data_IF_702978070681
#
_entry.id   IF_702978070681
#
_cell.length_a   1.000
_cell.length_b   1.000
_cell.length_c   1.000
_cell.angle_alpha   90.00
_cell.angle_beta   90.00
_cell.angle_gamma   90.00
#
_symmetry.space_group_name_H-M   'P 1'
#
loop_
_entity.id
_entity.type
_entity.pdbx_description
1 polymer ?
#
# COMPACT_ATOMS: atom_id res chain seq x y z
N UNK A 1 -19.88 4.35 -10.91
CA UNK A 1 -20.14 2.25 -10.26
C UNK A 1 -20.61 2.86 -8.54
N UNK A 2 -21.62 1.65 -8.49
CA UNK A 2 -22.45 2.28 -6.97
C UNK A 2 -21.54 1.01 -6.01
N UNK A 3 -21.34 1.84 -4.78
CA UNK A 3 -20.09 1.09 -3.76
C UNK A 3 -20.96 -0.50 -2.90
N UNK A 4 -20.08 -1.32 -2.93
CA UNK A 4 -20.46 -2.84 -2.34
C UNK A 4 -20.65 -3.86 -3.48
N UNK A 5 -20.20 -3.30 -4.74
CA UNK A 5 -20.31 -4.29 -5.81
C UNK A 5 -19.07 -5.08 -5.69
N UNK A 6 -18.64 -6.49 -5.53
CA UNK A 6 -17.80 -6.92 -5.30
C UNK A 6 -16.25 -6.96 -6.23
N UNK A 7 -16.91 -7.15 -7.70
CA UNK A 7 -16.09 -6.61 -8.53
C UNK A 7 -15.50 -5.13 -9.21
N UNK A 8 -16.48 -4.19 -8.33
CA UNK A 8 -16.45 -2.75 -8.44
C UNK A 8 -14.77 -2.53 -8.66
N UNK A 9 -13.92 -3.01 -7.38
CA UNK A 9 -12.64 -2.38 -6.90
C UNK A 9 -11.21 -3.39 -8.26
N UNK A 10 -11.65 -4.40 -8.80
CA UNK A 10 -11.23 -5.07 -9.70
C UNK A 10 -11.47 -4.48 -11.29
N UNK A 11 -12.73 -3.76 -11.29
CA UNK A 11 -12.99 -3.19 -12.89
C UNK A 11 -12.45 -1.64 -12.84
N UNK A 12 -12.44 -0.96 -11.59
CA UNK A 12 -11.65 0.41 -11.45
C UNK A 12 -10.26 0.48 -11.68
N UNK A 13 -9.35 -0.72 -11.01
CA UNK A 13 -8.24 -0.82 -10.97
C UNK A 13 -7.80 -1.29 -13.20
N UNK A 14 -8.77 -1.86 -14.09
CA UNK A 14 -8.86 -2.20 -14.81
C UNK A 14 -8.80 -0.63 -15.39
N UNK A 15 -9.82 -0.01 -15.44
CA UNK A 15 -9.91 1.26 -16.01
C UNK A 15 -8.45 1.99 -15.86
N UNK A 16 -8.25 2.33 -14.49
CA UNK A 16 -6.67 3.02 -14.14
C UNK A 16 -5.69 2.37 -15.11
N UNK A 17 -5.52 1.19 -14.96
CA UNK A 17 -4.30 0.25 -15.38
C UNK A 17 -4.43 0.77 -17.49
N UNK A 18 -5.58 0.58 -17.48
CA UNK A 18 -5.66 1.54 -19.19
C UNK A 18 -5.58 3.10 -19.06
N UNK A 19 -6.25 3.70 -18.51
CA UNK A 19 -5.96 5.13 -19.19
C UNK A 19 -4.25 5.38 -18.41
N UNK A 20 -3.42 5.02 -17.82
CA UNK A 20 -2.68 5.46 -17.50
C UNK A 20 -1.26 4.34 -17.85
N UNK A 21 -1.79 3.66 -18.91
CA UNK A 21 -0.80 2.36 -19.41
C UNK A 21 0.71 2.93 -19.59
N UNK A 22 0.78 4.05 -20.37
CA UNK A 22 1.88 4.94 -21.14
C UNK A 22 2.94 5.09 -19.47
N UNK A 23 2.34 5.37 -18.72
CA UNK A 23 3.06 6.28 -17.39
C UNK A 23 2.92 5.01 -16.57
N UNK A 24 2.32 3.86 -16.27
CA UNK A 24 2.91 2.46 -15.60
C UNK A 24 4.47 2.45 -15.26
N UNK A 25 5.03 2.15 -14.42
CA UNK A 25 6.01 1.69 -14.37
C UNK A 25 6.98 2.19 -14.56
N UNK A 26 7.34 3.61 -15.57
CA UNK A 26 8.35 4.64 -15.62
C UNK A 26 8.28 6.01 -14.65
N UNK A 27 7.21 6.33 -14.09
CA UNK A 27 7.03 7.44 -12.77
C UNK A 27 5.47 7.32 -12.55
N UNK A 28 4.74 6.60 -12.67
CA UNK A 28 3.60 6.28 -11.70
C UNK A 28 3.39 4.72 -11.41
N UNK A 29 2.62 4.55 -10.00
CA UNK A 29 2.45 3.21 -9.52
C UNK A 29 0.70 3.69 -9.34
N UNK A 30 0.06 2.71 -9.44
CA UNK A 30 -0.97 3.00 -9.09
C UNK A 30 -1.60 1.86 -8.88
N UNK A 31 -2.51 1.95 -7.47
CA UNK A 31 -3.53 0.75 -6.84
C UNK A 31 -4.65 1.17 -6.20
N UNK A 32 -5.65 0.30 -7.17
CA UNK A 32 -7.18 0.84 -7.01
C UNK A 32 -7.49 2.51 -7.01
N UNK A 33 -7.71 3.23 -6.60
CA UNK A 33 -7.70 4.63 -6.10
C UNK A 33 -6.63 5.58 -5.93
N UNK A 34 -5.94 5.04 -5.65
CA UNK A 34 -4.22 5.88 -5.05
C UNK A 34 -3.46 4.97 -6.12
N UNK A 35 -2.89 6.61 -6.74
CA UNK A 35 -2.01 7.10 -7.68
C UNK A 35 -0.73 7.46 -6.78
N UNK A 36 0.36 7.13 -6.94
CA UNK A 36 1.58 8.06 -6.32
C UNK A 36 2.90 7.97 -7.70
N UNK A 37 2.74 9.15 -7.90
CA UNK A 37 3.78 9.69 -8.82
C UNK A 37 5.25 10.03 -8.73
N UNK A 38 6.55 9.68 -8.95
CA UNK A 38 7.87 9.82 -8.65
C UNK A 38 8.79 10.16 -9.61
N UNK A 39 9.80 11.29 -9.39
CA UNK A 39 10.50 11.79 -10.25
C UNK A 39 11.67 11.96 -9.69
N UNK A 40 13.33 12.33 -10.19
CA UNK A 40 14.69 12.09 -9.64
C UNK A 40 14.37 13.82 -9.40
N UNK A 41 13.67 15.00 -10.10
CA UNK A 41 13.62 16.39 -10.05
C UNK A 41 12.31 16.94 -9.52
N UNK A 42 12.42 18.01 -9.50
CA UNK A 42 11.07 18.76 -9.34
C UNK A 42 10.71 19.62 -10.96
N UNK A 43 11.40 20.11 -11.60
CA UNK A 43 11.00 19.60 -13.22
C UNK A 43 9.96 18.59 -13.86
N UNK A 44 10.87 17.12 -13.55
CA UNK A 44 10.54 16.41 -14.43
C UNK A 44 9.05 16.02 -13.40
N UNK A 45 9.46 16.09 -12.36
CA UNK A 45 7.54 15.97 -11.21
C UNK A 45 6.68 17.16 -12.05
N UNK A 46 6.66 18.39 -12.10
CA UNK A 46 6.15 19.20 -12.56
C UNK A 46 5.30 18.69 -13.86
N UNK A 47 6.14 17.87 -15.15
CA UNK A 47 6.01 17.40 -15.89
C UNK A 47 4.99 16.21 -15.81
N UNK A 48 5.39 15.49 -14.98
CA UNK A 48 5.01 13.96 -14.85
C UNK A 48 3.69 14.49 -14.48
N UNK A 49 3.47 15.72 -13.27
CA UNK A 49 2.22 15.63 -12.76
C UNK A 49 1.44 15.94 -13.71
N UNK A 50 1.71 17.09 -14.99
CA UNK A 50 1.06 17.59 -15.97
C UNK A 50 -0.04 16.42 -16.92
N UNK A 51 1.29 15.40 -17.13
CA UNK A 51 0.56 14.47 -17.71
C UNK A 51 -0.28 13.21 -17.39
N UNK A 52 -0.18 13.22 -15.97
CA UNK A 52 -1.24 12.22 -15.33
C UNK A 52 -2.60 13.08 -15.36
N UNK A 53 -2.55 14.28 -14.83
CA UNK A 53 -3.70 15.37 -14.78
C UNK A 53 -4.01 15.17 -16.11
N UNK A 54 -4.09 15.52 -17.31
CA UNK A 54 -4.08 15.26 -18.28
C UNK A 54 -4.83 13.90 -18.83
N UNK A 55 -4.03 13.51 -18.44
CA UNK A 55 -5.09 11.71 -18.57
C UNK A 55 -6.36 11.58 -17.68
N UNK A 56 -6.17 11.71 -16.79
CA UNK A 56 -7.20 12.34 -16.19
C UNK A 56 -8.23 12.63 -16.03
N UNK A 57 -8.36 13.92 -16.67
CA UNK A 57 -9.18 15.39 -17.43
C UNK A 57 -9.87 14.36 -18.60
N UNK A 58 -8.70 13.53 -19.63
CA UNK A 58 -9.62 12.85 -20.87
C UNK A 58 -10.63 11.51 -20.48
N UNK A 59 -10.04 11.23 -19.20
CA UNK A 59 -10.82 9.79 -19.30
C UNK A 59 -11.74 10.69 -18.18
N UNK A 60 -11.98 11.53 -17.91
CA UNK A 60 -13.15 12.03 -17.10
C UNK A 60 -13.05 11.40 -15.44
N UNK A 61 -11.88 11.20 -14.35
CA UNK A 61 -11.13 10.91 -13.46
C UNK A 61 -11.47 12.24 -12.73
N UNK A 62 -11.53 11.91 -11.54
CA UNK A 62 -11.81 13.63 -10.80
C UNK A 62 -11.36 12.60 -9.47
N UNK A 63 -9.83 13.32 -8.81
CA UNK A 63 -8.87 13.44 -8.09
C UNK A 63 -9.49 14.12 -6.64
N UNK A 64 -9.80 13.64 -5.54
CA UNK A 64 -10.20 14.51 -4.50
C UNK A 64 -8.62 15.12 -3.63
N UNK A 65 -9.05 16.11 -4.22
CA UNK A 65 -8.13 17.18 -3.53
C UNK A 65 -7.44 17.57 -2.35
N UNK A 66 -8.12 17.54 -1.10
CA UNK A 66 -8.54 17.22 0.28
C UNK A 66 -7.42 16.22 0.61
N UNK A 67 -7.75 15.01 -0.14
CA UNK A 67 -6.84 14.00 -0.07
C UNK A 67 -5.20 13.43 -0.59
N UNK A 68 -5.08 14.66 -1.70
CA UNK A 68 -3.69 14.42 -2.39
C UNK A 68 -2.76 15.26 -1.78
N UNK A 69 -1.81 14.72 -1.83
CA UNK A 69 -0.44 15.23 -1.32
C UNK A 69 0.72 15.19 -2.71
N UNK A 70 0.87 16.74 -2.86
CA UNK A 70 2.12 17.18 -4.34
C UNK A 70 3.00 17.47 -3.63
N UNK A 71 4.51 17.06 -4.44
CA UNK A 71 5.42 17.65 -4.14
C UNK A 71 6.23 17.58 -2.82
N UNK A 72 5.94 16.82 -2.06
CA UNK A 72 7.13 16.25 -1.02
C UNK A 72 7.91 14.82 -0.97
N UNK A 73 8.85 15.39 -0.11
CA UNK A 73 9.94 14.68 -0.41
C UNK A 73 10.13 13.15 0.70
N UNK A 74 8.77 12.84 1.03
CA UNK A 74 8.31 11.58 1.67
C UNK A 74 6.54 11.37 1.53
N UNK A 75 6.06 10.49 0.77
CA UNK A 75 5.24 10.49 1.20
C UNK A 75 4.28 8.68 1.64
N UNK A 76 3.19 9.07 2.73
CA UNK A 76 2.75 7.69 2.38
C UNK A 76 1.85 6.76 2.08
N UNK A 77 1.93 5.45 1.06
CA UNK A 77 1.52 5.11 0.47
C UNK A 77 1.22 3.80 0.28
N UNK A 78 -0.41 3.38 0.32
CA UNK A 78 -0.44 1.75 0.75
C UNK A 78 0.23 1.35 2.22
N UNK A 79 0.23 2.16 3.27
CA UNK A 79 0.75 1.93 4.24
C UNK A 79 2.35 2.05 4.54
N UNK A 80 3.41 2.06 3.98
CA UNK A 80 4.54 2.10 3.06
C UNK A 80 4.82 4.10 3.33
N UNK A 81 6.20 4.45 4.19
CA UNK A 81 6.58 5.63 3.50
C UNK A 81 7.58 5.61 2.66
N UNK A 82 7.11 5.94 1.17
CA UNK A 82 7.61 6.15 0.40
C UNK A 82 8.72 7.44 -0.19
N UNK A 83 10.04 7.03 0.01
CA UNK A 83 11.24 8.10 0.32
C UNK A 83 11.94 8.25 -1.00
N UNK A 84 13.21 9.25 -0.81
CA UNK A 84 14.09 9.19 -1.55
C UNK A 84 15.33 7.64 -1.08
N UNK A 85 15.24 7.99 0.21
CA UNK A 85 15.99 6.60 0.33
C UNK A 85 15.45 5.03 0.17
N UNK A 86 14.42 4.51 -0.60
CA UNK A 86 13.34 3.69 -0.51
C UNK A 86 12.18 3.97 0.22
N UNK A 87 11.43 2.56 0.22
CA UNK A 87 10.49 2.25 1.18
C UNK A 87 10.42 1.44 2.08
N UNK A 88 9.63 2.25 2.79
CA UNK A 88 10.40 2.17 4.50
C UNK A 88 8.56 1.75 5.26
N UNK A 89 8.76 0.99 6.48
CA UNK A 89 7.39 0.72 7.07
C UNK A 89 7.04 1.65 7.75
N UNK A 90 5.62 2.47 7.88
CA UNK A 90 5.24 3.36 8.72
C UNK A 90 5.89 3.36 10.27
N UNK A 91 6.15 4.27 10.95
CA UNK A 91 6.42 4.17 12.29
C UNK A 91 5.29 4.34 13.23
N UNK A 92 4.23 4.29 12.57
CA UNK A 92 2.74 4.25 13.71
C UNK A 92 2.27 2.97 13.24
N UNK A 93 3.05 1.80 12.33
CA UNK A 93 2.41 1.06 11.94
C UNK A 93 3.20 -0.25 12.95
N UNK A 94 5.02 0.01 12.87
CA UNK A 94 5.96 -0.55 13.96
C UNK A 94 5.34 -0.05 15.46
N UNK A 95 5.03 0.91 15.81
CA UNK A 95 4.29 1.27 17.27
C UNK A 95 3.69 0.53 17.40
N UNK A 96 2.50 -0.15 16.60
CA UNK A 96 1.07 -0.55 16.88
C UNK A 96 1.78 -2.18 16.97
N UNK A 97 2.84 -2.42 16.44
CA UNK A 97 3.24 -3.98 16.72
C UNK A 97 3.64 -4.11 17.46
N UNK A 98 4.62 -3.32 18.20
CA UNK A 98 5.09 -2.94 19.69
C UNK A 98 4.78 -3.14 20.64
N UNK A 99 3.69 -2.24 20.64
CA UNK A 99 2.42 -2.25 21.84
C UNK A 99 1.56 -3.08 21.61
N UNK A 100 1.52 -3.66 20.67
CA UNK A 100 0.72 -5.39 19.95
C UNK A 100 0.13 -5.96 21.88
N UNK A 101 -0.33 -6.45 22.31
CA UNK A 101 -0.75 -7.51 23.69
C UNK A 101 -0.55 -8.51 23.28
N UNK A 102 -0.15 -9.15 24.19
CA UNK A 102 0.11 -10.88 23.76
C UNK A 102 -0.68 -11.39 23.59
N UNK A 103 -0.70 -12.30 22.49
CA UNK A 103 -2.27 -12.68 21.99
C UNK A 103 -2.58 -13.79 23.47
N UNK A 104 -3.58 -13.97 23.72
CA UNK A 104 -4.57 -14.78 24.82
C UNK A 104 -5.20 -16.08 24.04
N UNK A 105 -5.44 -16.20 22.68
CA UNK A 105 -6.19 -16.93 22.36
C UNK A 105 -5.20 -17.19 20.58
N UNK A 106 -6.01 -18.11 20.06
CA UNK A 106 -5.78 -18.62 17.85
C UNK A 106 -6.28 -17.53 17.25
N UNK A 107 -7.40 -16.58 17.82
CA UNK A 107 -7.77 -15.92 17.13
C UNK A 107 -6.65 -14.58 16.83
N UNK A 108 -6.65 -14.14 17.94
CA UNK A 108 -5.17 -12.87 18.69
C UNK A 108 -4.12 -13.39 17.28
N UNK A 109 -3.69 -14.74 17.78
CA UNK A 109 -2.42 -15.27 17.40
C UNK A 109 -2.87 -14.80 15.76
N UNK A 110 -3.83 -15.52 15.01
CA UNK A 110 -4.20 -15.21 13.61
C UNK A 110 -3.93 -13.26 13.12
N UNK A 111 -4.78 -12.81 13.87
CA UNK A 111 -4.74 -11.67 13.34
C UNK A 111 -3.76 -10.96 13.64
N UNK A 112 -2.75 -10.99 14.57
CA UNK A 112 -1.35 -10.94 14.77
C UNK A 112 -0.27 -11.07 13.72
N UNK A 113 0.04 -12.12 13.27
CA UNK A 113 0.59 -13.34 12.50
C UNK A 113 0.23 -12.43 10.91
N UNK A 114 -1.39 -12.31 10.48
CA UNK A 114 -1.26 -10.99 9.82
C UNK A 114 -0.91 -10.19 9.65
N UNK A 115 -0.68 -8.93 10.67
CA UNK A 115 -0.40 -7.82 10.40
C UNK A 115 1.31 -8.12 10.40
N UNK A 116 1.66 -8.83 10.90
CA UNK A 116 3.38 -9.08 10.78
C UNK A 116 3.77 -9.67 9.54
N UNK A 117 2.79 -10.66 8.85
CA UNK A 117 3.33 -11.05 7.75
C UNK A 117 3.14 -9.80 6.56
N UNK A 118 2.71 -8.74 6.60
CA UNK A 118 2.41 -7.53 5.89
C UNK A 118 4.04 -7.35 5.51
N UNK A 119 4.27 -7.40 6.63
CA UNK A 119 5.95 -6.50 6.40
C UNK A 119 7.49 -7.61 7.22
N UNK A 120 6.62 -8.91 6.18
CA UNK A 120 7.69 -9.60 6.20
C UNK A 120 8.98 -9.22 5.86
N UNK A 121 8.92 -8.68 4.51
CA UNK A 121 9.67 -8.02 3.61
C UNK A 121 10.49 -7.33 4.24
N UNK A 122 11.03 -6.69 5.12
CA UNK A 122 11.66 -5.73 5.98
C UNK A 122 12.43 -6.80 7.53
N UNK A 123 11.86 -7.26 7.84
CA UNK A 123 12.10 -8.77 8.80
C UNK A 123 13.17 -9.78 8.60
N UNK A 124 14.26 -9.60 8.22
CA UNK A 124 15.19 -11.38 8.12
C UNK A 124 14.77 -12.59 8.89
N UNK A 125 14.78 -13.45 7.84
CA UNK A 125 14.24 -14.71 8.31
C UNK A 125 13.15 -14.87 8.92
N UNK A 126 11.97 -14.20 8.61
CA UNK A 126 10.13 -14.00 9.36
C UNK A 126 9.93 -15.45 9.16
N UNK A 127 10.29 -16.04 8.25
CA UNK A 127 9.94 -17.42 8.51
C UNK A 127 10.21 -17.83 9.27
N UNK A 128 11.29 -18.22 9.69
CA UNK A 128 11.87 -18.93 10.94
C UNK A 128 11.15 -18.27 12.20
N UNK A 129 11.60 -17.28 12.26
CA UNK A 129 10.96 -16.39 13.67
C UNK A 129 9.19 -16.54 13.77
N UNK A 130 8.55 -16.80 12.81
CA UNK A 130 7.01 -17.05 12.88
C UNK A 130 6.66 -18.32 12.81
N UNK A 131 7.70 -19.23 12.73
CA UNK A 131 7.31 -20.71 12.65
C UNK A 131 6.58 -21.51 13.92
N UNK A 132 6.83 -20.53 15.32
CA UNK A 132 6.20 -20.73 16.65
C UNK A 132 4.41 -20.42 16.33
N UNK A 133 4.53 -19.34 15.98
CA UNK A 133 3.41 -18.88 15.87
C UNK A 133 2.08 -19.53 14.71
N UNK A 134 2.70 -19.95 13.48
CA UNK A 134 2.55 -20.78 12.57
C UNK A 134 1.65 -22.13 12.74
N UNK A 135 2.47 -22.86 14.04
CA UNK A 135 2.50 -24.01 14.72
C UNK A 135 1.51 -23.89 15.23
N UNK A 136 0.92 -22.80 16.18
CA UNK A 136 0.17 -21.99 17.45
C UNK A 136 -1.29 -21.69 16.36
N UNK A 137 -1.43 -21.61 15.19
CA UNK A 137 -2.47 -21.16 14.04
C UNK A 137 -3.29 -22.87 13.26
N UNK A 138 -2.43 -23.71 13.23
CA UNK A 138 -2.65 -25.06 13.10
C UNK A 138 -4.50 -25.58 13.59
N UNK A 139 -5.34 -26.54 12.76
CA UNK A 139 -6.47 -26.68 13.58
C UNK A 139 -5.76 -28.29 14.74
N UNK A 140 -6.27 -28.20 15.79
CA UNK A 140 -6.50 -29.35 16.96
C UNK A 140 -5.04 -28.48 18.05
N UNK A 141 -4.49 -27.82 17.78
CA UNK A 141 -3.46 -27.34 18.88
C UNK A 141 -3.99 -26.42 19.70
N UNK A 142 -4.06 -26.72 21.01
CA UNK A 142 -4.08 -26.15 22.46
C UNK A 142 -2.82 -24.88 22.29
N UNK A 143 -3.60 -23.56 23.08
CA UNK A 143 -2.44 -22.42 23.04
C UNK A 143 -2.26 -22.63 24.67
#
# INVERSE_FOLDING_TARGET
MPFGLTNAPSTFMRLMNHALRDCIGRFVVVYFDDILIYSQSLSDHVDHLRQVLLVLRDNHLFANVDKCTFCVDNVIFLGFVVSKKGVHVDPEKIKAIQEWPIPTNVSEVRSFHGLASFYRRFVPNFSTLASPLNELVKKDVVF
#
